data_IF_657223564428
#
_entry.id   IF_657223564428
#
_cell.length_a   1.000
_cell.length_b   1.000
_cell.length_c   1.000
_cell.angle_alpha   90.00
_cell.angle_beta   90.00
_cell.angle_gamma   90.00
#
_symmetry.space_group_name_H-M   'P 1'
#
loop_
_entity.id
_entity.type
_entity.pdbx_description
1 polymer ?
#
# COMPACT_ATOMS: atom_id res chain seq x y z
N UNK A 1 8.63 2.16 -3.32
CA UNK A 1 9.13 3.58 -3.97
C UNK A 1 10.79 3.94 -3.79
N UNK A 2 11.30 3.74 -2.89
CA UNK A 2 13.32 3.68 -2.45
C UNK A 2 12.82 4.45 -1.36
N UNK A 3 14.34 4.90 -0.88
CA UNK A 3 14.32 5.74 0.66
C UNK A 3 13.53 7.14 0.16
N UNK A 4 13.20 7.75 1.57
CA UNK A 4 12.28 8.70 1.38
C UNK A 4 13.22 10.30 0.99
N UNK A 5 14.11 10.42 1.12
CA UNK A 5 15.42 11.35 0.54
C UNK A 5 16.36 10.56 -0.28
N UNK A 6 16.22 10.92 -1.45
CA UNK A 6 16.93 10.25 -2.78
C UNK A 6 17.42 11.19 -3.62
N UNK A 7 18.93 11.53 -3.66
CA UNK A 7 19.57 12.25 -4.82
C UNK A 7 19.31 11.55 -6.69
N UNK A 8 19.00 10.38 -6.53
CA UNK A 8 18.87 9.74 -7.81
C UNK A 8 17.52 10.41 -8.12
N UNK A 9 16.39 10.10 -7.24
CA UNK A 9 15.10 10.88 -7.43
C UNK A 9 14.98 11.92 -8.53
N UNK A 10 15.51 13.13 -7.11
CA UNK A 10 15.86 14.34 -8.07
C UNK A 10 16.57 14.67 -9.06
N UNK A 11 17.85 13.68 -9.36
CA UNK A 11 18.36 13.06 -10.96
C UNK A 11 17.75 12.85 -12.25
N UNK A 12 16.36 11.99 -11.69
CA UNK A 12 15.62 11.68 -13.18
C UNK A 12 14.82 12.63 -12.98
N UNK A 13 13.97 13.57 -11.94
CA UNK A 13 13.54 14.59 -12.11
C UNK A 13 13.38 15.80 -13.15
N UNK A 14 14.90 15.83 -13.13
CA UNK A 14 15.62 17.33 -13.09
C UNK A 14 16.52 16.84 -14.59
N UNK A 15 16.50 15.66 -14.87
CA UNK A 15 16.90 15.29 -16.36
C UNK A 15 15.63 14.84 -17.38
N UNK A 16 14.17 15.54 -16.89
CA UNK A 16 13.01 15.27 -17.68
C UNK A 16 12.85 13.23 -18.12
N UNK A 17 13.56 12.59 -17.08
CA UNK A 17 13.36 10.71 -17.27
C UNK A 17 12.04 10.54 -16.84
N UNK A 18 11.75 11.14 -15.43
CA UNK A 18 10.73 10.88 -14.58
C UNK A 18 10.38 11.60 -13.67
N UNK A 19 8.62 12.26 -14.27
CA UNK A 19 7.94 13.42 -13.71
C UNK A 19 7.42 12.22 -12.51
N UNK A 20 6.10 13.58 -11.38
CA UNK A 20 5.34 13.37 -10.07
C UNK A 20 3.98 12.91 -10.76
N UNK A 21 3.39 11.99 -10.13
CA UNK A 21 2.24 11.50 -10.69
C UNK A 21 1.21 12.56 -10.85
N UNK A 22 0.43 12.43 -11.70
CA UNK A 22 -0.18 13.51 -12.81
C UNK A 22 0.58 15.17 -12.95
N UNK A 23 2.09 14.93 -13.24
CA UNK A 23 2.43 16.28 -13.36
C UNK A 23 2.20 17.82 -14.12
N UNK A 24 1.11 17.03 -15.04
CA UNK A 24 0.40 18.26 -15.98
C UNK A 24 -0.41 19.33 -14.94
N UNK A 25 -1.11 18.31 -13.78
CA UNK A 25 -2.18 19.02 -12.72
C UNK A 25 -1.81 19.66 -11.46
N UNK A 26 -0.31 19.75 -11.68
CA UNK A 26 0.26 20.30 -10.29
C UNK A 26 0.60 21.51 -10.54
N UNK A 27 0.61 22.59 -10.03
CA UNK A 27 0.63 24.14 -9.48
C UNK A 27 1.79 25.25 -9.62
N UNK A 28 2.86 24.41 -9.74
CA UNK A 28 4.04 24.86 -9.15
C UNK A 28 5.02 25.02 -10.37
N UNK A 29 6.31 25.26 -10.13
CA UNK A 29 7.33 26.37 -11.34
C UNK A 29 7.45 24.31 -12.47
N UNK A 30 7.26 23.39 -11.98
CA UNK A 30 7.71 21.88 -12.51
C UNK A 30 8.89 22.19 -12.58
N UNK A 31 9.79 22.50 -11.48
CA UNK A 31 11.52 22.76 -11.57
C UNK A 31 11.86 22.51 -10.32
N UNK A 32 11.35 22.88 -9.30
CA UNK A 32 11.42 22.15 -7.66
C UNK A 32 12.43 22.62 -6.83
N UNK A 33 12.96 23.58 -7.64
CA UNK A 33 14.40 24.12 -6.94
C UNK A 33 14.49 24.87 -5.66
N UNK A 34 13.53 25.36 -5.54
CA UNK A 34 12.97 26.35 -4.27
C UNK A 34 11.59 25.70 -3.72
N UNK A 35 11.12 24.54 -4.17
CA UNK A 35 10.11 23.87 -3.12
C UNK A 35 10.65 22.71 -1.86
N UNK A 36 9.73 22.81 -1.12
CA UNK A 36 9.96 21.82 0.15
C UNK A 36 8.34 20.42 -0.32
N UNK A 37 8.86 20.12 0.51
CA UNK A 37 7.88 19.01 0.94
C UNK A 37 8.11 18.09 2.17
N UNK A 38 6.54 17.82 2.81
CA UNK A 38 7.04 17.34 4.14
C UNK A 38 7.43 16.01 3.67
N UNK A 39 8.03 15.22 5.07
CA UNK A 39 8.76 13.99 4.87
C UNK A 39 8.56 13.39 6.76
N UNK A 40 7.94 12.23 6.77
CA UNK A 40 7.94 11.65 7.88
C UNK A 40 9.15 11.11 8.52
N UNK A 41 10.18 11.76 9.96
CA UNK A 41 11.30 11.39 9.71
C UNK A 41 11.68 10.84 11.43
N UNK A 42 12.54 10.57 12.00
CA UNK A 42 12.61 9.90 13.16
C UNK A 42 13.30 11.00 13.78
N UNK A 43 12.97 11.06 15.23
CA UNK A 43 13.80 12.69 15.97
C UNK A 43 13.88 11.68 17.22
N UNK A 44 14.52 11.00 17.25
CA UNK A 44 14.87 10.15 18.62
C UNK A 44 14.28 8.60 18.95
N UNK A 45 13.13 8.49 19.70
CA UNK A 45 11.93 7.75 19.82
C UNK A 45 10.49 8.16 19.28
N UNK A 46 10.65 9.36 18.36
CA UNK A 46 9.45 9.84 17.93
C UNK A 46 9.65 10.50 16.67
N UNK A 47 7.91 9.87 15.93
CA UNK A 47 8.01 10.17 14.47
C UNK A 47 7.63 11.65 14.25
N UNK A 48 8.50 12.63 13.49
CA UNK A 48 8.02 13.64 13.15
C UNK A 48 7.86 14.21 11.57
N UNK A 49 7.31 14.91 11.59
CA UNK A 49 7.15 16.02 9.93
C UNK A 49 7.94 16.70 9.78
N UNK A 50 9.07 16.55 8.88
CA UNK A 50 9.93 17.99 8.50
C UNK A 50 9.53 18.22 6.90
N UNK A 51 9.98 19.54 6.74
CA UNK A 51 9.82 20.26 5.18
C UNK A 51 11.44 19.72 4.66
N UNK A 52 11.68 19.08 3.44
CA UNK A 52 12.67 18.49 2.76
C UNK A 52 12.76 19.28 1.78
N UNK A 53 13.60 19.13 0.84
CA UNK A 53 13.79 20.11 -0.79
C UNK A 53 13.06 18.70 -1.47
N UNK A 54 12.04 19.52 -2.11
CA UNK A 54 11.36 18.54 -3.11
C UNK A 54 11.67 17.83 -4.02
N UNK A 55 12.76 18.20 -4.53
CA UNK A 55 13.41 17.33 -5.46
C UNK A 55 13.61 16.13 -4.79
N UNK A 56 14.56 16.03 -3.78
CA UNK A 56 15.51 14.87 -3.08
C UNK A 56 13.84 14.16 -2.37
N UNK A 57 12.94 14.09 -2.27
CA UNK A 57 11.67 13.36 -1.43
C UNK A 57 10.83 13.43 -2.73
N UNK A 58 11.30 13.04 -3.58
CA UNK A 58 9.92 12.88 -5.06
C UNK A 58 9.20 11.22 -4.63
N UNK A 59 10.60 10.70 -4.52
CA UNK A 59 9.94 8.95 -3.96
C UNK A 59 9.00 8.75 -2.95
N UNK A 60 9.01 9.70 -1.77
CA UNK A 60 8.14 9.66 -0.80
C UNK A 60 6.63 10.55 -1.17
N UNK A 61 7.23 11.98 -2.12
CA UNK A 61 5.75 12.04 -2.72
C UNK A 61 5.06 10.71 -3.55
N UNK A 62 6.03 10.31 -4.36
CA UNK A 62 4.90 9.27 -4.97
C UNK A 62 4.27 7.92 -4.24
N UNK A 63 5.02 7.69 -2.95
CA UNK A 63 4.44 6.94 -1.66
C UNK A 63 3.35 7.21 -1.48
N UNK A 64 3.20 8.80 -1.11
CA UNK A 64 2.05 9.48 -0.43
C UNK A 64 0.56 9.37 -1.43
N UNK A 65 1.36 9.61 -3.08
CA UNK A 65 0.15 9.65 -4.09
C UNK A 65 -0.11 8.01 -3.88
N UNK A 66 0.23 6.95 -3.60
CA UNK A 66 -0.33 5.77 -3.56
C UNK A 66 -0.86 5.28 -2.25
N UNK A 67 -0.04 5.75 -1.09
CA UNK A 67 -1.10 5.80 -0.44
C UNK A 67 -2.78 6.13 0.15
N UNK A 68 -3.03 7.55 -0.96
CA UNK A 68 -4.56 8.29 -0.80
C UNK A 68 -4.84 7.16 -2.06
N UNK A 69 -4.35 6.80 -2.91
CA UNK A 69 -5.23 5.63 -3.79
C UNK A 69 -5.61 4.26 -2.88
N UNK A 70 -4.97 3.40 -2.31
CA UNK A 70 -5.13 2.75 -1.39
C UNK A 70 -6.03 2.89 -0.49
N UNK A 71 -6.09 4.06 0.02
CA UNK A 71 -7.10 4.37 0.94
C UNK A 71 -8.27 4.17 0.06
N UNK A 72 -8.76 4.79 -0.93
CA UNK A 72 -10.03 4.86 -1.46
C UNK A 72 -10.37 3.59 -2.18
N UNK A 73 -9.38 2.47 -2.25
CA UNK A 73 -9.87 0.72 -2.38
C UNK A 73 -10.32 1.03 -1.27
N UNK A 74 -9.56 0.84 0.07
CA UNK A 74 -9.90 0.13 1.66
C UNK A 74 -11.29 0.90 1.79
N UNK A 75 -11.67 2.10 1.52
CA UNK A 75 -12.81 3.05 1.66
C UNK A 75 -14.53 2.12 1.08
N UNK A 76 -13.87 1.67 -0.32
CA UNK A 76 -14.85 0.78 -1.20
C UNK A 76 -15.01 -0.96 -0.29
N UNK A 77 -14.31 -1.45 0.24
CA UNK A 77 -14.29 -2.71 0.76
C UNK A 77 -14.81 -2.32 2.33
N UNK A 78 -14.35 -1.80 2.68
CA UNK A 78 -15.43 -1.13 3.76
C UNK A 78 -16.85 -0.92 3.90
N UNK A 79 -17.07 -0.26 2.56
CA UNK A 79 -18.52 0.23 2.32
C UNK A 79 -19.48 -1.38 2.18
N UNK A 80 -18.55 -2.57 1.74
CA UNK A 80 -19.40 -3.63 1.67
C UNK A 80 -19.34 -4.21 2.95
N UNK A 81 -18.39 -4.42 3.55
CA UNK A 81 -18.39 -4.67 5.41
C UNK A 81 -19.81 -4.26 5.80
N UNK A 82 -20.20 -3.05 5.84
CA UNK A 82 -20.74 -2.19 6.22
C UNK A 82 -22.34 -2.41 6.19
N UNK A 83 -22.46 -2.86 4.84
CA UNK A 83 -23.84 -2.97 3.94
C UNK A 83 -24.25 -4.51 4.08
N UNK A 84 -23.15 -5.47 5.03
CA UNK A 84 -23.74 -6.54 5.77
C UNK A 84 -23.88 -6.59 6.79
N UNK A 85 -23.30 -5.61 7.55
CA UNK A 85 -23.94 -5.28 9.37
C UNK A 85 -22.92 -5.42 10.23
N UNK A 86 -21.58 -6.09 9.53
CA UNK A 86 -20.45 -6.48 10.50
C UNK A 86 -20.16 -4.79 11.04
N UNK A 87 -20.06 -5.05 12.24
CA UNK A 87 -19.28 -3.82 12.74
C UNK A 87 -17.45 -4.36 12.80
N UNK A 88 -16.91 -4.12 11.45
CA UNK A 88 -15.71 -4.52 11.16
C UNK A 88 -14.98 -3.59 10.08
N UNK A 89 -13.99 -2.53 10.93
CA UNK A 89 -13.04 -1.32 9.68
C UNK A 89 -11.91 -2.50 9.02
N UNK A 90 -11.34 -2.09 7.63
CA UNK A 90 -10.40 -2.31 7.46
C UNK A 90 -9.49 -1.22 7.67
N UNK A 91 -7.95 -1.12 7.86
CA UNK A 91 -7.45 0.18 7.90
C UNK A 91 -5.99 -0.01 7.39
N UNK A 92 -5.75 1.00 6.99
CA UNK A 92 -3.66 0.96 6.30
C UNK A 92 -3.08 1.34 7.50
N UNK A 93 -2.27 0.36 7.93
CA UNK A 93 -1.24 0.93 8.59
C UNK A 93 -0.16 2.26 8.74
N UNK A 94 0.11 2.26 9.39
CA UNK A 94 1.26 3.26 9.39
C UNK A 94 2.56 3.30 8.58
N UNK A 95 2.37 4.50 7.44
CA UNK A 95 3.93 4.50 6.60
C UNK A 95 5.25 3.76 7.22
N UNK A 96 5.50 3.98 8.39
CA UNK A 96 6.79 3.46 8.87
C UNK A 96 6.56 1.71 9.42
N UNK A 97 5.22 1.08 9.77
CA UNK A 97 4.99 -0.12 9.65
C UNK A 97 5.81 -1.13 8.82
N UNK A 98 6.83 -2.01 9.38
CA UNK A 98 7.00 -3.24 8.69
C UNK A 98 7.98 -2.61 7.31
N UNK A 99 9.02 -1.68 7.43
CA UNK A 99 9.91 -1.13 6.53
C UNK A 99 10.87 -1.65 6.68
N UNK A 100 11.50 -2.36 5.31
CA UNK A 100 13.02 -2.41 4.93
C UNK A 100 14.07 -1.80 4.54
N UNK A 101 13.54 -0.37 4.18
CA UNK A 101 14.11 0.98 2.83
C UNK A 101 13.61 1.84 3.85
N UNK A 102 15.06 2.94 3.88
CA UNK A 102 14.55 4.32 4.26
C UNK A 102 14.98 4.34 6.14
N UNK A 103 14.30 5.83 6.34
CA UNK A 103 14.58 6.08 7.49
C UNK A 103 13.76 4.84 8.32
N UNK A 104 12.67 4.18 8.20
CA UNK A 104 12.32 3.52 8.79
C UNK A 104 12.54 1.80 9.48
N UNK A 105 13.38 1.77 8.45
CA UNK A 105 14.36 0.40 8.38
C UNK A 105 15.18 -0.37 9.40
N UNK A 106 15.26 0.66 10.41
CA UNK A 106 16.00 -0.02 11.33
C UNK A 106 15.27 0.45 13.20
N UNK A 107 13.71 0.85 12.94
CA UNK A 107 13.13 0.80 14.05
C UNK A 107 11.67 -0.57 14.01
N UNK A 108 10.89 -0.51 14.92
CA UNK A 108 9.89 -0.81 15.12
C UNK A 108 8.55 -0.19 15.16
N UNK A 109 7.78 -0.07 14.59
CA UNK A 109 7.04 0.45 14.27
C UNK A 109 5.31 0.29 14.55
N UNK A 110 4.40 0.16 15.12
CA UNK A 110 3.26 -1.00 14.98
C UNK A 110 2.49 -0.02 14.12
N UNK A 111 1.41 -0.83 13.57
CA UNK A 111 0.35 -0.24 13.21
C UNK A 111 -0.40 1.61 12.94
N UNK A 112 -0.53 1.34 14.07
CA UNK A 112 -0.84 2.63 14.93
C UNK A 112 0.34 3.40 14.66
N UNK A 113 1.48 3.55 14.81
CA UNK A 113 2.60 4.31 14.49
C UNK A 113 3.56 4.75 15.78
N UNK A 114 3.69 3.96 16.94
CA UNK A 114 4.26 4.15 18.18
C UNK A 114 5.30 3.49 17.36
N UNK A 115 6.55 3.63 17.73
CA UNK A 115 7.83 3.05 17.93
C UNK A 115 7.79 2.40 19.07
N UNK A 116 7.78 1.10 18.79
CA UNK A 116 7.57 -0.13 20.21
C UNK A 116 9.05 -0.82 20.04
N UNK A 117 9.04 -1.58 21.38
CA UNK A 117 10.70 -2.49 22.12
C UNK A 117 10.56 -3.41 21.08
N UNK A 118 11.52 -3.98 20.99
CA UNK A 118 11.97 -5.41 20.40
C UNK A 118 10.74 -6.16 21.08
N UNK A 119 10.71 -6.62 22.61
CA UNK A 119 9.82 -7.12 23.22
C UNK A 119 8.13 -7.33 23.17
N UNK A 120 7.93 -6.15 22.81
CA UNK A 120 6.51 -5.58 22.39
C UNK A 120 6.36 -6.08 21.09
N UNK A 121 7.20 -5.72 20.55
CA UNK A 121 6.92 -6.69 18.79
C UNK A 121 7.17 -8.20 18.63
N UNK A 122 7.88 -8.88 19.61
CA UNK A 122 7.72 -9.98 19.20
C UNK A 122 6.66 -10.62 19.72
N UNK A 123 5.90 -9.85 21.08
CA UNK A 123 4.74 -10.21 21.75
C UNK A 123 3.31 -10.10 20.51
N UNK A 124 3.60 -8.95 20.00
CA UNK A 124 2.53 -8.62 19.14
C UNK A 124 2.49 -8.30 17.74
N UNK A 125 3.34 -8.52 17.08
CA UNK A 125 3.60 -8.88 15.35
C UNK A 125 2.92 -9.75 14.67
N UNK A 126 2.65 -10.67 15.55
CA UNK A 126 1.96 -12.13 15.15
C UNK A 126 0.18 -11.48 14.73
N UNK A 127 -0.18 -10.55 15.51
CA UNK A 127 -1.51 -9.94 15.56
C UNK A 127 -1.81 -9.04 14.11
N UNK A 128 -0.49 -8.62 13.26
CA UNK A 128 -0.31 -7.75 12.61
C UNK A 128 0.28 -7.99 11.37
N UNK A 129 0.77 -9.17 11.17
CA UNK A 129 1.30 -10.03 10.15
C UNK A 129 0.72 -11.64 10.11
N UNK A 130 0.45 -12.12 8.96
CA UNK A 130 0.33 -13.33 9.23
C UNK A 130 0.98 -14.29 9.03
N UNK A 131 1.07 -15.04 10.23
CA UNK A 131 1.56 -16.14 10.92
C UNK A 131 2.11 -17.78 9.64
N UNK A 132 2.55 -18.55 10.08
CA UNK A 132 2.68 -19.41 9.16
C UNK A 132 1.83 -20.42 9.44
N UNK A 133 0.20 -20.52 10.65
CA UNK A 133 -0.83 -21.17 10.68
C UNK A 133 -1.91 -20.46 9.67
N UNK A 134 -1.43 -19.33 9.57
CA UNK A 134 -2.32 -18.48 8.79
C UNK A 134 -2.39 -18.70 7.33
N UNK A 135 -0.83 -18.76 7.15
CA UNK A 135 -0.81 -19.22 5.82
C UNK A 135 -0.85 -20.31 5.56
N UNK A 136 -0.52 -21.46 6.06
CA UNK A 136 -0.92 -22.96 6.26
C UNK A 136 -2.68 -23.05 6.12
N UNK A 137 -3.33 -22.34 6.74
CA UNK A 137 -4.87 -22.17 6.56
C UNK A 137 -5.56 -21.75 4.83
N UNK A 138 -5.11 -20.25 4.93
CA UNK A 138 -5.09 -19.95 3.44
C UNK A 138 -4.81 -20.81 2.02
N UNK A 139 -3.69 -21.63 2.24
CA UNK A 139 -3.14 -22.68 1.43
C UNK A 139 -4.19 -23.51 1.17
N UNK A 140 -4.81 -24.66 2.74
CA UNK A 140 -5.95 -25.25 2.32
C UNK A 140 -7.03 -25.10 1.60
N UNK A 141 -7.25 -23.66 1.63
CA UNK A 141 -8.40 -23.64 0.92
C UNK A 141 -8.23 -23.70 -0.99
N UNK A 142 -6.64 -23.37 -1.34
CA UNK A 142 -6.41 -22.81 -2.49
C UNK A 142 -6.94 -24.18 -3.32
N UNK A 143 -7.63 -24.92 -3.52
CA UNK A 143 -8.65 -25.90 -4.85
C UNK A 143 -8.54 -25.02 -5.94
N UNK A 144 -8.32 -25.69 -7.16
CA UNK A 144 -8.47 -25.13 -8.44
C UNK A 144 -9.98 -25.43 -9.02
N UNK A 145 -10.78 -24.71 -9.44
CA UNK A 145 -12.23 -24.69 -9.77
C UNK A 145 -12.20 -24.24 -11.28
N UNK A 146 -12.80 -25.29 -12.21
CA UNK A 146 -12.06 -25.00 -13.68
C UNK A 146 -13.39 -24.94 -14.41
N UNK A 147 -14.62 -25.25 -14.33
CA UNK A 147 -15.62 -25.27 -14.40
C UNK A 147 -16.10 -24.18 -14.53
N UNK A 148 -16.68 -23.57 -16.17
CA UNK A 148 -17.70 -22.56 -16.20
C UNK A 148 -18.29 -22.34 -15.51
N UNK A 149 -18.55 -20.64 -15.39
CA UNK A 149 -19.11 -20.58 -13.78
C UNK A 149 -19.54 -21.18 -12.46
N UNK A 150 -18.63 -21.68 -12.07
CA UNK A 150 -17.81 -22.20 -10.87
C UNK A 150 -17.13 -21.58 -10.67
N UNK A 151 -17.27 -21.08 -8.80
CA UNK A 151 -15.92 -20.41 -8.39
C UNK A 151 -16.02 -21.02 -6.80
N UNK A 152 -14.31 -20.94 -6.81
CA UNK A 152 -13.84 -21.80 -5.27
C UNK A 152 -14.73 -20.94 -3.94
N UNK A 153 -15.09 -21.94 -3.12
CA UNK A 153 -15.67 -21.48 -1.36
C UNK A 153 -15.18 -20.51 -1.25
N UNK A 154 -14.28 -19.94 -1.22
CA UNK A 154 -13.54 -18.93 -0.29
C UNK A 154 -13.70 -17.25 -1.33
N UNK A 155 -14.65 -17.15 -2.99
CA UNK A 155 -14.59 -16.19 -3.24
C UNK A 155 -16.25 -16.29 -3.98
N UNK A 156 -16.81 -15.13 -3.82
CA UNK A 156 -17.75 -14.47 -4.36
C UNK A 156 -18.16 -14.81 -5.69
N UNK A 157 -18.94 -14.74 -6.92
CA UNK A 157 -18.90 -14.53 -8.41
C UNK A 157 -18.66 -13.08 -8.24
N UNK A 158 -18.12 -13.01 -9.34
CA UNK A 158 -18.14 -11.61 -9.93
C UNK A 158 -19.45 -10.96 -10.33
N UNK A 159 -19.68 -9.53 -10.13
CA UNK A 159 -20.89 -8.47 -10.43
C UNK A 159 -20.97 -8.89 -11.95
N UNK A 160 -20.25 -9.16 -12.36
CA UNK A 160 -20.28 -9.31 -14.24
C UNK A 160 -19.22 -10.01 -14.95
N UNK A 161 -19.07 -10.17 -16.05
CA UNK A 161 -18.10 -10.87 -16.82
C UNK A 161 -17.40 -9.78 -17.79
N UNK A 162 -16.30 -10.55 -18.47
CA UNK A 162 -15.90 -9.71 -19.48
C UNK A 162 -15.57 -9.40 -20.69
N UNK A 163 -15.73 -8.46 -21.31
CA UNK A 163 -15.94 -7.65 -23.02
C UNK A 163 -17.51 -8.14 -23.23
N UNK A 164 -18.14 -8.11 -22.36
CA UNK A 164 -19.86 -8.30 -22.43
C UNK A 164 -20.39 -9.86 -22.03
N UNK A 165 -19.39 -10.55 -22.26
CA UNK A 165 -19.48 -12.06 -22.02
C UNK A 165 -20.52 -12.20 -20.99
N UNK A 166 -20.91 -14.01 -20.82
CA UNK A 166 -21.29 -13.83 -19.64
C UNK A 166 -20.56 -14.87 -18.57
N UNK A 167 -21.07 -14.52 -17.35
CA UNK A 167 -20.19 -15.30 -16.24
C UNK A 167 -19.58 -16.46 -16.02
N UNK A 168 -20.53 -17.69 -16.83
CA UNK A 168 -20.20 -18.76 -17.56
C UNK A 168 -19.88 -19.12 -18.66
N UNK A 169 -19.41 -18.19 -19.60
CA UNK A 169 -18.37 -18.28 -20.78
C UNK A 169 -17.18 -19.41 -20.40
N UNK A 170 -16.87 -19.76 -21.24
CA UNK A 170 -15.18 -20.19 -21.55
C UNK A 170 -14.43 -19.54 -21.62
N UNK A 171 -13.91 -19.01 -20.51
CA UNK A 171 -13.34 -17.91 -20.60
C UNK A 171 -11.19 -18.27 -21.54
N UNK A 172 -11.13 -19.61 -20.85
CA UNK A 172 -9.88 -20.54 -21.09
C UNK A 172 -10.36 -21.74 -21.47
N UNK A 173 -9.76 -22.42 -22.70
CA UNK A 173 -9.73 -23.75 -23.30
C UNK A 173 -8.48 -24.48 -23.06
N UNK A 174 -8.81 -25.47 -22.47
CA UNK A 174 -7.64 -26.60 -21.81
C UNK A 174 -7.21 -27.44 -23.01
N UNK A 175 -7.51 -27.71 -23.96
CA UNK A 175 -7.23 -28.42 -24.96
C UNK A 175 -7.81 -30.14 -24.60
#
# INVERSE_FOLDING_TARGET
FGSEISTNAANFYTLGLKGRFEETKKTDDHLLKQATYPVAELDGERIVTRDEPALVSLNERLRDDYVADCARGVARWNEVIRKHGIDFELTLPHRAFHRAIGSFAEVRVSPDGRIVSQAEWDARHRDWLPTEDDKEYIQSLMQPVVEPGKFASWIAPPARGVNGLAVDFEYVRLG
#
